data_IF_744379860699
#
_entry.id   IF_744379860699
#
_cell.length_a   1.000
_cell.length_b   1.000
_cell.length_c   1.000
_cell.angle_alpha   90.00
_cell.angle_beta   90.00
_cell.angle_gamma   90.00
#
_symmetry.space_group_name_H-M   'P 1'
#
loop_
_entity.id
_entity.type
_entity.pdbx_description
1 polymer ?
#
# COMPACT_ATOMS: atom_id res chain seq x y z
N UNK A 1 -57.91 -22.39 -25.19
CA UNK A 1 -57.73 -21.41 -24.25
C UNK A 1 -56.43 -21.65 -23.87
N UNK A 2 -55.60 -21.49 -24.52
CA UNK A 2 -53.90 -21.63 -24.72
C UNK A 2 -53.20 -20.67 -23.84
N UNK A 3 -52.92 -20.71 -22.70
CA UNK A 3 -52.13 -19.82 -22.01
C UNK A 3 -50.84 -19.47 -22.27
N UNK A 4 -50.33 -18.46 -22.86
CA UNK A 4 -49.19 -18.11 -23.58
C UNK A 4 -48.19 -17.49 -21.78
N UNK A 5 -47.61 -18.61 -21.26
CA UNK A 5 -46.63 -17.95 -20.20
C UNK A 5 -45.50 -17.44 -21.00
N UNK A 6 -45.51 -15.81 -21.32
CA UNK A 6 -44.60 -14.84 -21.48
C UNK A 6 -43.51 -14.73 -20.25
N UNK A 7 -42.31 -15.60 -20.36
CA UNK A 7 -41.10 -15.45 -19.91
C UNK A 7 -40.91 -14.37 -19.91
N UNK A 8 -40.51 -12.94 -19.17
CA UNK A 8 -40.02 -11.77 -19.09
C UNK A 8 -38.58 -12.16 -18.81
N UNK A 9 -37.71 -12.17 -19.99
CA UNK A 9 -36.51 -11.83 -19.92
C UNK A 9 -35.94 -11.18 -18.86
N UNK A 10 -35.73 -10.98 -17.88
CA UNK A 10 -34.71 -10.28 -17.14
C UNK A 10 -33.86 -9.60 -17.65
N UNK A 11 -33.48 -8.21 -18.09
CA UNK A 11 -32.75 -7.96 -19.06
C UNK A 11 -31.48 -7.90 -17.91
N UNK A 12 -30.67 -8.81 -17.40
CA UNK A 12 -29.41 -8.61 -16.51
C UNK A 12 -28.72 -7.53 -16.65
N UNK A 13 -29.26 -6.07 -16.37
CA UNK A 13 -28.93 -4.58 -16.17
C UNK A 13 -26.91 -5.11 -16.49
N UNK A 14 -26.50 -4.14 -17.25
CA UNK A 14 -25.19 -4.14 -17.76
C UNK A 14 -24.62 -3.59 -16.49
N UNK A 15 -23.86 -4.34 -15.54
CA UNK A 15 -22.56 -3.76 -15.01
C UNK A 15 -21.69 -3.37 -15.89
N UNK A 16 -21.13 -2.46 -15.36
CA UNK A 16 -21.09 -0.85 -14.66
C UNK A 16 -22.17 -0.24 -15.83
N UNK A 17 -23.08 0.24 -15.01
CA UNK A 17 -23.98 1.24 -15.63
C UNK A 17 -23.92 3.07 -15.01
N UNK A 18 -23.11 3.10 -14.08
CA UNK A 18 -22.89 4.47 -13.43
C UNK A 18 -21.31 4.23 -13.42
N UNK A 19 -20.63 5.03 -12.45
CA UNK A 19 -19.16 4.99 -12.19
C UNK A 19 -19.40 4.54 -11.08
N UNK A 20 -18.35 3.59 -10.94
CA UNK A 20 -17.41 3.34 -9.87
C UNK A 20 -16.29 3.85 -8.98
N UNK A 21 -16.32 4.30 -7.91
CA UNK A 21 -15.73 4.45 -6.87
C UNK A 21 -14.98 3.90 -6.56
N UNK A 22 -13.27 4.31 -6.66
CA UNK A 22 -12.22 3.57 -6.03
C UNK A 22 -12.01 4.34 -5.08
N UNK A 23 -11.90 4.11 -3.67
CA UNK A 23 -11.50 4.22 -2.41
C UNK A 23 -10.20 4.51 -2.07
N UNK A 24 -9.47 5.61 -2.45
CA UNK A 24 -7.69 5.58 -1.51
C UNK A 24 -7.57 5.58 -0.49
N UNK A 25 -7.15 4.78 0.61
CA UNK A 25 -7.56 5.39 2.10
C UNK A 25 -6.21 6.29 2.06
N UNK A 26 -5.49 6.99 1.79
CA UNK A 26 -4.09 7.77 1.48
C UNK A 26 -4.32 9.00 0.72
N UNK A 27 -3.71 10.45 0.66
CA UNK A 27 -3.49 11.64 0.50
C UNK A 27 -2.98 11.69 -1.03
N UNK A 28 -3.77 11.73 -1.88
CA UNK A 28 -3.22 12.20 -3.68
C UNK A 28 -1.77 12.47 -3.27
N UNK A 29 -0.80 11.55 -4.61
CA UNK A 29 0.74 11.60 -4.41
C UNK A 29 1.49 10.98 -4.15
N UNK A 30 0.89 9.45 -2.81
CA UNK A 30 1.37 8.53 -2.43
C UNK A 30 1.42 7.45 -3.65
N UNK A 31 1.94 6.29 -3.15
CA UNK A 31 1.89 5.52 -3.98
C UNK A 31 0.87 4.80 -4.13
N UNK A 32 0.02 4.86 -3.20
CA UNK A 32 -1.79 3.96 -3.22
C UNK A 32 -2.05 4.72 -4.33
N UNK A 33 -1.99 5.94 -4.59
CA UNK A 33 -2.98 7.22 -5.04
C UNK A 33 -2.48 7.07 -6.53
N UNK A 34 -1.22 6.34 -6.81
CA UNK A 34 -0.94 6.05 -7.94
C UNK A 34 -0.60 5.17 -8.43
N UNK A 35 -0.91 3.91 -7.82
CA UNK A 35 -0.92 2.67 -8.21
C UNK A 35 -2.82 2.62 -8.65
N UNK A 36 -3.51 3.06 -7.74
CA UNK A 36 -4.89 3.13 -7.64
C UNK A 36 -5.29 4.08 -9.41
N UNK A 37 -5.10 4.99 -9.34
CA UNK A 37 -5.12 5.73 -10.86
C UNK A 37 -5.00 5.22 -12.06
N UNK A 38 -3.63 4.76 -11.75
CA UNK A 38 -3.20 3.84 -12.83
C UNK A 38 -4.15 2.78 -13.40
N UNK A 39 -4.67 2.00 -11.99
CA UNK A 39 -5.81 1.24 -12.68
C UNK A 39 -7.06 1.63 -12.82
N UNK A 40 -7.43 3.02 -12.88
CA UNK A 40 -8.69 3.86 -12.82
C UNK A 40 -8.23 4.30 -14.50
N UNK A 41 -7.59 4.91 -14.68
CA UNK A 41 -7.47 4.79 -15.91
C UNK A 41 -7.22 3.73 -17.01
N UNK A 42 -6.76 2.51 -17.16
CA UNK A 42 -6.36 1.64 -17.64
C UNK A 42 -7.67 0.98 -17.74
N UNK A 43 -8.36 1.03 -16.43
CA UNK A 43 -10.00 0.48 -16.98
C UNK A 43 -10.31 1.08 -17.75
N UNK A 44 -10.65 2.73 -17.93
CA UNK A 44 -11.75 3.38 -18.39
C UNK A 44 -11.20 3.18 -20.06
N UNK A 45 -9.52 3.20 -20.01
CA UNK A 45 -8.69 2.54 -21.43
C UNK A 45 -10.22 1.68 -21.99
N UNK A 46 -9.76 0.32 -21.42
CA UNK A 46 -9.89 -0.86 -21.71
C UNK A 46 -11.35 -1.29 -22.13
N UNK A 47 -12.05 -0.39 -20.99
CA UNK A 47 -13.57 -1.15 -21.15
C UNK A 47 -14.44 0.05 -21.26
N UNK A 48 -14.00 1.39 -21.38
CA UNK A 48 -14.89 2.68 -21.48
C UNK A 48 -16.10 3.15 -20.09
N UNK A 49 -15.51 2.05 -18.74
CA UNK A 49 -15.98 2.43 -17.46
C UNK A 49 -15.38 3.74 -16.96
N UNK A 50 -16.40 4.58 -16.06
CA UNK A 50 -15.92 5.40 -15.51
C UNK A 50 -15.61 4.64 -14.32
N UNK A 51 -14.02 4.97 -13.60
CA UNK A 51 -13.65 4.54 -12.45
C UNK A 51 -12.84 5.72 -11.68
N UNK A 52 -13.40 6.33 -10.66
CA UNK A 52 -13.03 7.30 -10.14
C UNK A 52 -12.60 7.67 -8.74
N UNK A 53 -11.25 8.25 -8.49
CA UNK A 53 -10.68 7.39 -7.49
C UNK A 53 -10.66 8.77 -5.94
N UNK A 54 -11.32 8.36 -5.22
CA UNK A 54 -11.23 9.26 -4.35
C UNK A 54 -10.83 8.98 -2.83
N UNK A 55 -9.85 10.02 -2.03
CA UNK A 55 -9.34 9.75 -1.12
C UNK A 55 -9.59 10.18 -0.32
N UNK A 56 -9.63 9.28 0.54
CA UNK A 56 -9.92 9.03 2.41
C UNK A 56 -8.74 9.04 3.38
N UNK A 57 -8.19 9.70 3.91
CA UNK A 57 -6.84 9.41 4.23
C UNK A 57 -7.20 9.28 5.94
N UNK A 58 -6.81 9.32 6.82
CA UNK A 58 -6.58 9.14 8.54
C UNK A 58 -6.09 7.52 8.67
N UNK A 59 -5.43 7.77 10.00
CA UNK A 59 -5.77 6.32 11.09
C UNK A 59 -4.98 5.17 9.97
N UNK A 60 -3.69 5.65 9.56
CA UNK A 60 -3.18 5.01 8.58
C UNK A 60 -3.51 4.04 7.58
N UNK A 61 -4.84 4.99 7.19
CA UNK A 61 -5.82 4.23 5.70
C UNK A 61 -6.81 3.61 6.31
N UNK A 62 -7.01 3.48 7.86
CA UNK A 62 -8.21 2.80 8.34
C UNK A 62 -10.07 3.37 8.17
N UNK A 63 -9.58 4.95 7.74
CA UNK A 63 -10.54 6.05 7.82
C UNK A 63 -11.10 5.10 6.48
N UNK A 64 -10.46 4.92 5.24
CA UNK A 64 -10.95 4.45 4.10
C UNK A 64 -11.69 3.38 4.06
N UNK A 65 -10.78 1.88 4.84
CA UNK A 65 -11.10 0.87 4.84
C UNK A 65 -12.97 0.68 5.73
N UNK A 66 -12.78 1.51 6.74
CA UNK A 66 -14.22 1.53 7.49
C UNK A 66 -14.97 1.82 6.54
N UNK A 67 -14.89 2.75 5.84
CA UNK A 67 -15.97 3.80 4.50
C UNK A 67 -16.05 2.66 3.65
N UNK A 68 -15.08 2.16 2.93
CA UNK A 68 -15.08 0.86 2.23
C UNK A 68 -16.25 -0.38 2.53
N UNK A 69 -15.84 -0.94 3.80
CA UNK A 69 -16.68 -2.38 4.00
C UNK A 69 -17.54 -2.02 4.53
N UNK A 70 -18.21 -0.43 4.85
CA UNK A 70 -19.72 -0.49 5.23
C UNK A 70 -20.62 0.32 3.77
N UNK A 71 -19.80 0.53 2.83
CA UNK A 71 -20.47 1.07 1.84
C UNK A 71 -21.57 -0.46 0.93
N UNK A 72 -22.49 -0.20 -0.12
CA UNK A 72 -23.11 -0.98 -0.35
C UNK A 72 -21.99 -2.10 -1.30
N UNK A 73 -22.96 -3.66 -0.86
CA UNK A 73 -22.09 -4.79 -1.89
C UNK A 73 -22.64 -4.92 -3.03
N UNK A 74 -22.44 -3.81 -3.63
CA UNK A 74 -23.25 -3.63 -5.54
C UNK A 74 -22.01 -3.34 -6.62
N UNK A 75 -20.97 -3.88 -5.95
CA UNK A 75 -19.63 -3.35 -6.98
C UNK A 75 -19.24 -1.60 -7.33
N UNK A 76 -19.92 -1.08 -7.31
CA UNK A 76 -19.75 0.66 -7.51
C UNK A 76 -18.79 1.40 -6.18
N UNK A 77 -18.30 0.35 -5.23
CA UNK A 77 -17.46 1.17 -4.21
C UNK A 77 -16.40 0.29 -3.87
N UNK A 78 -15.41 0.32 -4.36
CA UNK A 78 -13.59 -0.52 -4.26
C UNK A 78 -12.81 0.49 -3.14
N UNK A 79 -11.95 -0.24 -2.73
CA UNK A 79 -11.11 0.25 -1.89
C UNK A 79 -10.00 -0.86 -2.68
N UNK A 80 -8.67 0.39 -2.67
CA UNK A 80 -7.38 0.50 -3.39
C UNK A 80 -7.07 -0.09 -1.68
N UNK A 81 -6.87 -1.12 -1.51
CA UNK A 81 -6.41 -1.42 -0.19
C UNK A 81 -4.74 -2.11 -0.08
N UNK A 82 -4.33 -1.96 1.07
CA UNK A 82 -2.53 -2.44 1.51
C UNK A 82 -2.82 -3.32 2.76
N UNK A 83 -1.81 -4.41 3.04
CA UNK A 83 -1.45 -5.19 3.93
C UNK A 83 -1.81 -4.32 5.47
N UNK A 84 -0.70 -2.91 5.22
CA UNK A 84 -1.08 -2.32 6.52
C UNK A 84 -2.46 -1.83 6.95
N UNK A 85 -3.07 -1.32 5.97
CA UNK A 85 -4.30 -0.73 6.06
C UNK A 85 -5.55 -1.98 6.82
N UNK A 86 -5.47 -2.91 5.59
CA UNK A 86 -6.09 -3.67 5.84
C UNK A 86 -5.92 -5.17 6.57
N UNK A 87 -4.75 -5.56 7.19
CA UNK A 87 -4.37 -6.75 8.05
C UNK A 87 -3.57 -6.24 9.25
N UNK A 88 -2.43 -4.97 9.28
CA UNK A 88 -1.88 -4.48 10.19
C UNK A 88 -2.92 -3.79 11.53
N UNK A 89 -3.24 -3.32 10.81
CA UNK A 89 -4.59 -1.98 11.40
C UNK A 89 -5.44 -2.38 12.43
N UNK A 90 -6.40 -3.71 11.80
CA UNK A 90 -6.89 -4.34 12.99
C UNK A 90 -6.12 -4.75 14.01
N UNK A 91 -4.93 -5.54 13.78
CA UNK A 91 -4.08 -6.43 14.98
C UNK A 91 -3.88 -5.79 15.57
N UNK A 92 -3.71 -4.10 15.11
CA UNK A 92 -3.21 -3.44 16.25
C UNK A 92 -4.52 -2.49 17.07
N UNK A 93 -5.34 -2.91 16.99
CA UNK A 93 -6.95 -2.47 17.50
C UNK A 93 -7.17 -0.94 16.69
N UNK A 94 -6.40 -0.68 15.42
CA UNK A 94 -6.98 0.27 14.59
C UNK A 94 -7.87 0.37 13.36
N UNK A 95 -8.83 0.74 13.88
CA UNK A 95 -9.61 0.82 12.80
C UNK A 95 -10.92 -0.37 12.98
N UNK A 96 -12.01 -0.16 12.62
CA UNK A 96 -13.67 -0.69 12.79
C UNK A 96 -13.92 -1.85 11.95
N UNK A 97 -13.17 -3.00 11.44
CA UNK A 97 -13.46 -3.51 9.95
C UNK A 97 -12.42 -4.70 10.66
N UNK A 98 -12.84 -6.10 9.98
CA UNK A 98 -12.61 -7.54 10.11
C UNK A 98 -12.07 -7.46 8.65
N UNK A 99 -10.20 -7.91 8.35
CA UNK A 99 -10.19 -8.18 7.21
C UNK A 99 -10.47 -9.17 6.15
N UNK A 100 -11.00 -9.99 7.10
CA UNK A 100 -11.98 -11.52 6.01
C UNK A 100 -13.01 -11.19 5.86
N UNK A 101 -13.86 -10.60 6.82
CA UNK A 101 -15.34 -10.77 6.78
C UNK A 101 -15.92 -9.72 6.02
N UNK A 102 -15.56 -8.50 6.35
CA UNK A 102 -15.90 -6.92 5.79
C UNK A 102 -15.78 -6.72 4.45
N UNK A 103 -14.60 -7.57 3.64
CA UNK A 103 -14.49 -7.05 2.57
C UNK A 103 -14.59 -8.93 1.33
N UNK A 104 -14.43 -8.65 0.68
CA UNK A 104 -14.13 -9.41 -0.30
C UNK A 104 -13.22 -9.07 -1.45
N UNK A 105 -12.31 -9.72 -1.80
CA UNK A 105 -10.97 -9.37 -2.39
C UNK A 105 -11.34 -9.92 -3.93
N UNK A 106 -10.92 -8.32 -4.90
CA UNK A 106 -10.90 -8.62 -6.32
C UNK A 106 -9.84 -8.87 -6.89
N UNK A 107 -8.66 -8.27 -6.30
CA UNK A 107 -7.44 -8.67 -7.50
C UNK A 107 -6.17 -8.27 -6.74
N UNK A 108 -4.75 -8.50 -6.40
CA UNK A 108 -3.60 -8.23 -6.18
C UNK A 108 -3.00 -7.46 -7.32
N UNK A 109 -2.90 -5.93 -7.28
CA UNK A 109 -2.54 -5.70 -8.16
C UNK A 109 -0.65 -4.93 -8.16
N UNK A 110 -0.04 -4.90 -7.31
CA UNK A 110 1.12 -4.53 -7.08
C UNK A 110 1.74 -4.51 -5.96
N UNK A 111 3.24 -4.85 -5.90
CA UNK A 111 3.73 -4.26 -4.40
C UNK A 111 4.84 -3.73 -4.89
N UNK A 112 5.41 -2.83 -3.29
CA UNK A 112 6.39 -2.35 -3.12
C UNK A 112 7.34 -2.54 -2.16
N UNK A 113 8.68 -2.24 -2.09
CA UNK A 113 9.57 -2.29 -0.95
C UNK A 113 9.39 -1.22 0.37
N UNK A 114 9.45 -1.12 1.36
CA UNK A 114 9.97 0.37 2.31
C UNK A 114 11.62 0.60 1.70
N UNK A 115 11.59 1.77 1.16
CA UNK A 115 12.66 2.15 1.08
C UNK A 115 13.06 3.52 2.52
N UNK A 116 14.33 3.59 2.52
CA UNK A 116 14.51 4.74 3.45
C UNK A 116 15.24 5.72 2.60
N UNK A 117 14.62 7.41 3.25
CA UNK A 117 15.30 7.99 2.32
C UNK A 117 16.02 9.32 3.56
N UNK A 118 16.80 9.72 2.78
CA UNK A 118 17.74 11.45 3.63
C UNK A 118 17.37 12.58 2.50
N UNK A 119 16.94 13.86 3.30
CA UNK A 119 17.01 14.77 2.72
C UNK A 119 18.84 15.17 1.52
N UNK A 120 18.15 15.61 0.58
CA UNK A 120 19.60 16.13 -0.25
C UNK A 120 20.77 16.32 0.59
N UNK A 121 20.46 17.46 1.21
CA UNK A 121 21.31 18.21 1.90
C UNK A 121 21.56 17.73 3.16
N UNK A 122 21.03 16.69 3.12
CA UNK A 122 21.50 15.72 4.36
C UNK A 122 22.81 15.32 5.15
N UNK A 123 22.99 15.37 6.51
CA UNK A 123 24.47 15.30 6.94
C UNK A 123 24.43 13.72 6.60
N UNK A 124 23.83 12.94 6.49
CA UNK A 124 23.93 11.19 6.47
C UNK A 124 23.83 11.10 5.24
N UNK A 125 24.52 10.17 4.83
CA UNK A 125 24.73 9.81 3.32
C UNK A 125 24.83 8.01 3.44
N UNK A 126 24.28 7.17 5.02
CA UNK A 126 24.17 6.12 4.99
C UNK A 126 23.15 5.27 5.71
N UNK A 127 23.06 4.55 5.80
CA UNK A 127 22.18 3.98 6.86
C UNK A 127 23.18 3.36 8.11
N UNK A 128 24.27 3.06 8.10
CA UNK A 128 25.61 2.88 8.81
C UNK A 128 25.62 4.37 9.65
N UNK A 129 25.75 4.91 8.78
CA UNK A 129 26.32 6.66 9.93
C UNK A 129 24.52 7.09 10.68
N UNK A 130 23.76 6.89 10.16
CA UNK A 130 22.47 7.03 10.95
C UNK A 130 22.14 6.08 12.17
N UNK A 131 22.52 4.93 12.09
CA UNK A 131 22.39 3.55 13.14
C UNK A 131 23.92 3.89 13.97
N UNK A 132 25.15 4.07 13.76
CA UNK A 132 25.79 4.36 14.73
C UNK A 132 25.62 5.82 15.57
N UNK A 133 24.94 6.93 14.83
CA UNK A 133 24.57 7.86 15.17
C UNK A 133 23.49 8.09 16.28
N UNK A 134 22.54 7.09 16.50
CA UNK A 134 21.07 6.32 16.76
C UNK A 134 21.69 5.49 18.30
N UNK A 135 22.59 4.98 17.69
CA UNK A 135 23.38 4.50 18.83
C UNK A 135 24.21 5.18 20.11
N UNK A 136 24.77 6.32 19.47
CA UNK A 136 25.85 7.30 20.37
C UNK A 136 24.80 7.84 21.03
N UNK A 137 23.55 8.44 20.74
CA UNK A 137 22.88 9.18 21.40
C UNK A 137 21.16 8.96 21.37
N UNK A 138 20.75 7.74 21.52
CA UNK A 138 19.36 7.16 21.49
C UNK A 138 18.30 8.26 21.63
N UNK A 139 17.72 8.22 20.56
CA UNK A 139 16.23 8.86 20.69
C UNK A 139 16.39 10.35 19.97
N UNK A 140 17.92 10.37 19.56
CA UNK A 140 18.16 11.82 18.69
C UNK A 140 17.42 11.54 17.18
N UNK A 141 17.68 10.41 16.35
CA UNK A 141 17.22 10.56 14.92
C UNK A 141 15.64 10.96 14.79
N UNK A 142 14.90 11.68 13.96
CA UNK A 142 13.69 11.72 13.78
C UNK A 142 12.92 10.94 12.61
N UNK A 143 12.88 9.60 12.62
CA UNK A 143 12.56 9.15 11.99
C UNK A 143 11.13 9.51 11.44
N UNK A 144 10.94 9.40 10.38
CA UNK A 144 9.20 10.07 9.82
C UNK A 144 8.56 8.55 9.06
N UNK A 145 6.99 8.29 8.66
CA UNK A 145 6.55 7.78 8.61
C UNK A 145 4.72 8.07 7.79
N UNK A 146 4.55 7.62 7.12
CA UNK A 146 2.51 7.63 6.93
C UNK A 146 1.97 7.57 7.89
N UNK A 147 2.61 7.31 8.75
CA UNK A 147 1.56 7.10 10.31
C UNK A 147 1.81 5.73 10.77
N UNK A 148 1.29 5.58 12.13
CA UNK A 148 1.07 4.62 13.26
C UNK A 148 0.44 3.30 12.39
N UNK A 149 1.02 2.24 12.75
CA UNK A 149 0.65 0.73 12.28
C UNK A 149 0.91 0.74 10.44
N UNK A 150 1.55 1.41 10.06
CA UNK A 150 1.76 0.99 8.38
C UNK A 150 3.15 0.61 8.93
N UNK A 151 2.79 -0.23 6.98
CA UNK A 151 4.45 -1.36 7.24
C UNK A 151 5.69 -0.57 7.28
N UNK A 152 5.62 1.05 7.00
CA UNK A 152 7.22 2.25 6.98
C UNK A 152 7.12 1.74 8.46
N UNK A 153 6.12 2.56 9.30
CA UNK A 153 6.62 2.22 10.65
C UNK A 153 6.99 1.07 11.35
N UNK A 154 6.30 0.16 10.73
CA UNK A 154 7.11 -1.88 11.06
C UNK A 154 8.15 -1.93 10.79
N UNK A 155 8.66 -0.94 9.57
CA UNK A 155 10.21 -1.49 9.05
C UNK A 155 10.69 -0.45 9.66
N UNK A 156 10.98 0.90 10.13
CA UNK A 156 11.34 1.25 11.22
C UNK A 156 11.56 0.66 12.81
N UNK A 157 10.76 0.39 13.40
CA UNK A 157 10.92 -1.02 14.48
C UNK A 157 11.49 -2.02 14.42
N UNK A 158 11.57 -2.68 13.00
CA UNK A 158 12.14 -3.38 12.69
C UNK A 158 13.79 -3.25 13.11
N UNK A 159 14.00 -2.31 11.94
CA UNK A 159 15.48 -1.95 11.95
C UNK A 159 16.07 -1.56 13.26
N UNK A 160 15.19 -0.82 14.05
CA UNK A 160 16.26 -0.81 15.79
C UNK A 160 15.88 -1.92 16.55
N UNK A 161 15.16 -3.18 16.48
CA UNK A 161 15.22 -4.55 16.90
C UNK A 161 16.84 -4.89 16.64
N UNK A 162 16.81 -4.71 15.15
CA UNK A 162 18.02 -5.57 14.55
C UNK A 162 19.09 -4.93 14.68
N UNK A 163 18.98 -3.53 14.87
CA UNK A 163 20.47 -2.91 15.03
C UNK A 163 20.60 -2.47 16.40
N UNK A 164 19.66 -2.54 17.24
CA UNK A 164 19.89 -1.97 18.83
C UNK A 164 19.77 -0.26 18.73
N UNK A 165 19.46 0.24 17.77
CA UNK A 165 19.41 1.95 17.57
C UNK A 165 18.17 2.34 17.85
N UNK A 166 17.77 3.48 18.76
CA UNK A 166 16.77 4.21 19.02
C UNK A 166 16.43 5.34 18.42
N UNK A 167 15.37 5.15 17.36
CA UNK A 167 14.85 6.53 16.30
C UNK A 167 13.71 6.89 17.28
N UNK A 168 13.45 8.25 17.26
CA UNK A 168 12.47 9.14 17.82
C UNK A 168 10.72 8.79 16.93
N UNK A 169 10.13 8.76 16.33
CA UNK A 169 8.90 8.24 15.79
C UNK A 169 8.05 9.51 15.45
N UNK A 170 7.87 9.95 14.08
CA UNK A 170 6.88 10.97 14.27
C UNK A 170 6.57 11.04 13.20
N UNK A 171 5.47 10.34 13.27
CA UNK A 171 4.16 9.78 12.47
C UNK A 171 3.34 10.99 11.47
N UNK A 172 2.91 10.88 10.62
CA UNK A 172 2.39 11.86 9.45
C UNK A 172 0.78 10.67 8.88
N UNK A 173 0.40 11.63 8.03
CA UNK A 173 -0.80 11.11 6.97
C UNK A 173 -0.55 10.41 5.88
N UNK A 174 0.77 10.65 5.68
CA UNK A 174 1.16 10.29 4.22
C UNK A 174 2.54 10.90 4.06
N UNK A 175 2.81 10.25 3.30
CA UNK A 175 4.49 10.95 2.37
C UNK A 175 4.06 12.31 2.22
N UNK A 176 3.53 12.84 1.57
CA UNK A 176 3.32 14.09 0.76
C UNK A 176 3.93 15.27 1.81
N UNK A 177 2.71 14.52 3.17
CA UNK A 177 2.71 15.39 4.15
C UNK A 177 3.99 16.22 4.99
N UNK A 178 5.20 14.88 5.01
CA UNK A 178 6.43 15.11 5.59
C UNK A 178 7.33 15.10 4.38
N UNK A 179 7.34 15.65 3.66
CA UNK A 179 8.41 16.17 2.44
C UNK A 179 8.99 17.44 3.03
N UNK A 180 7.54 18.41 2.90
CA UNK A 180 8.20 19.66 3.46
C UNK A 180 9.25 19.77 4.54
N UNK A 181 8.91 18.87 5.67
CA UNK A 181 9.81 18.76 6.86
C UNK A 181 10.61 18.31 6.47
N UNK A 182 10.99 17.23 5.49
CA UNK A 182 12.14 16.53 5.20
C UNK A 182 13.17 17.46 4.71
N UNK A 183 12.91 18.39 3.39
CA UNK A 183 13.13 19.04 2.88
C UNK A 183 13.81 20.14 4.02
N UNK A 184 13.00 21.00 5.01
CA UNK A 184 13.26 21.83 5.80
C UNK A 184 14.35 21.26 7.20
N UNK A 185 14.47 20.13 7.33
CA UNK A 185 15.99 19.50 7.88
C UNK A 185 14.90 19.30 9.41
N UNK A 186 13.55 19.25 9.59
CA UNK A 186 13.19 18.86 10.55
C UNK A 186 12.88 17.40 10.86
N UNK A 187 13.29 16.90 10.16
CA UNK A 187 12.89 15.22 10.24
C UNK A 187 14.70 14.73 9.47
N UNK A 188 15.33 13.61 9.96
CA UNK A 188 16.24 13.08 9.72
C UNK A 188 16.24 12.03 8.71
N UNK A 189 15.45 11.03 9.17
CA UNK A 189 15.14 9.88 8.21
C UNK A 189 13.45 10.06 7.71
N UNK A 190 13.39 9.48 6.47
CA UNK A 190 12.14 9.02 6.10
C UNK A 190 11.69 7.62 5.54
N UNK A 191 10.81 6.49 6.27
CA UNK A 191 10.55 5.47 5.62
C UNK A 191 9.71 5.56 4.71
N UNK A 192 9.25 5.24 3.81
CA UNK A 192 7.81 4.72 2.91
C UNK A 192 7.91 3.88 1.84
N UNK A 193 7.05 3.41 0.98
CA UNK A 193 7.09 2.82 -0.15
C UNK A 193 7.84 3.32 -1.28
N UNK A 194 8.83 2.24 -1.92
CA UNK A 194 9.60 2.67 -2.98
C UNK A 194 8.50 3.84 -4.19
N UNK A 195 7.42 3.29 -4.28
CA UNK A 195 6.40 4.38 -4.89
C UNK A 195 5.83 5.55 -4.93
N UNK A 196 6.09 5.66 -2.96
CA UNK A 196 5.99 7.38 -2.52
C UNK A 196 6.72 7.98 -2.75
N UNK A 197 8.21 7.36 -3.02
CA UNK A 197 9.57 8.38 -2.71
C UNK A 197 10.10 8.15 -4.47
N UNK A 198 9.57 7.73 -5.30
CA UNK A 198 10.19 7.65 -6.16
C UNK A 198 10.62 9.31 -7.16
N UNK A 199 9.43 9.79 -6.95
CA UNK A 199 9.29 11.33 -7.93
C UNK A 199 10.45 11.97 -7.14
N UNK A 200 10.69 12.21 -5.89
CA UNK A 200 11.55 12.73 -4.91
C UNK A 200 13.15 12.22 -5.31
N UNK A 201 12.81 11.02 -5.64
CA UNK A 201 14.35 10.33 -5.65
C UNK A 201 15.23 10.94 -7.25
N UNK A 202 13.75 10.34 -8.04
CA UNK A 202 14.12 11.01 -9.47
C UNK A 202 14.79 12.59 -9.47
N UNK A 203 14.25 13.18 -9.18
CA UNK A 203 14.37 14.61 -8.81
C UNK A 203 15.60 15.14 -7.80
N UNK A 204 16.16 14.40 -7.49
CA UNK A 204 16.86 14.00 -6.32
C UNK A 204 17.16 15.53 -5.47
N UNK A 205 15.13 15.28 -4.71
CA UNK A 205 15.62 16.26 -3.38
C UNK A 205 15.63 14.98 -2.41
N UNK A 206 15.41 14.05 -2.78
CA UNK A 206 15.92 12.85 -1.76
C UNK A 206 16.65 11.60 -2.06
N UNK A 207 17.39 11.52 -1.22
CA UNK A 207 18.77 10.01 -1.63
C UNK A 207 18.30 9.25 -0.57
N UNK A 208 17.59 7.98 -1.71
CA UNK A 208 17.64 6.38 -1.29
C UNK A 208 18.73 6.26 -0.83
N UNK A 209 18.67 5.37 0.78
CA UNK A 209 20.19 4.56 1.25
C UNK A 209 20.12 3.81 2.07
N UNK A 210 18.80 2.92 1.85
CA UNK A 210 18.62 1.42 1.94
C UNK A 210 16.91 1.17 1.34
N UNK A 211 16.70 -0.19 0.83
CA UNK A 211 15.60 -1.07 0.78
C UNK A 211 15.33 -2.34 1.48
N UNK A 212 14.16 -2.22 1.69
CA UNK A 212 13.37 -3.47 3.15
C UNK A 212 13.40 -4.27 2.09
N UNK A 213 14.25 -5.18 1.28
CA UNK A 213 13.74 -6.18 0.50
C UNK A 213 15.46 -7.14 0.25
N UNK A 214 14.82 -8.77 -0.24
CA UNK A 214 15.86 -9.05 -0.34
C UNK A 214 16.76 -9.17 -1.39
N UNK A 215 16.08 -7.64 -2.36
CA UNK A 215 17.13 -7.35 -3.57
C UNK A 215 16.82 -6.19 -4.07
N UNK A 216 17.80 -5.51 -4.83
CA UNK A 216 18.13 -4.05 -4.91
C UNK A 216 16.95 -3.92 -5.47
N UNK A 217 16.24 -2.50 -5.35
CA UNK A 217 15.19 -1.97 -6.17
C UNK A 217 15.59 -1.44 -7.72
N UNK A 218 14.76 -1.70 -8.72
CA UNK A 218 15.64 -1.89 -10.33
C UNK A 218 15.80 -0.74 -10.72
N UNK A 219 14.83 0.78 -10.22
CA UNK A 219 14.92 1.85 -10.25
C UNK A 219 15.66 2.72 -9.52
N UNK A 220 16.58 2.06 -8.74
CA UNK A 220 17.48 2.60 -7.50
C UNK A 220 18.13 1.71 -7.45
N UNK A 221 19.25 0.31 -8.33
CA UNK A 221 20.19 0.11 -8.13
C UNK A 221 21.28 0.09 -7.53
N UNK A 222 21.48 1.73 -7.11
CA UNK A 222 22.48 2.11 -6.08
C UNK A 222 22.66 1.69 -4.88
N UNK A 223 21.38 2.07 -4.52
CA UNK A 223 20.92 1.30 -2.95
C UNK A 223 21.00 0.47 -2.93
N UNK A 224 21.95 -0.12 -1.71
CA UNK A 224 21.70 -1.11 -0.97
C UNK A 224 20.59 -1.69 -0.32
N UNK A 225 20.55 -3.02 -0.33
CA UNK A 225 19.25 -3.60 0.41
C UNK A 225 19.95 -3.56 2.22
N UNK A 226 19.04 -3.71 3.28
CA UNK A 226 19.38 -3.22 4.60
C UNK A 226 19.74 -4.79 4.89
N UNK A 227 19.38 -5.61 3.91
CA UNK A 227 20.18 -7.13 4.42
C UNK A 227 21.42 -7.24 3.76
N UNK A 228 21.96 -6.38 2.86
CA UNK A 228 23.49 -6.26 2.55
C UNK A 228 24.23 -5.33 3.30
N UNK A 229 23.35 -4.76 3.98
CA UNK A 229 24.42 -4.06 5.31
C UNK A 229 24.19 -4.66 6.39
N UNK A 230 24.28 -6.06 6.26
CA UNK A 230 24.43 -7.18 7.42
C UNK A 230 22.87 -7.70 8.35
N UNK A 231 21.90 -6.65 8.13
CA UNK A 231 20.08 -6.53 8.90
C UNK A 231 20.02 -7.74 8.56
N UNK A 232 20.01 -8.72 8.75
CA UNK A 232 19.36 -10.44 7.69
C UNK A 232 17.95 -9.90 8.55
N UNK A 233 16.77 -11.24 7.82
CA UNK A 233 15.21 -10.76 7.65
C UNK A 233 14.44 -9.12 8.13
N UNK A 234 15.27 -8.51 7.22
CA UNK A 234 15.01 -7.08 6.96
C UNK A 234 13.82 -6.97 6.14
N UNK A 235 13.06 -8.02 5.64
CA UNK A 235 12.54 -7.21 4.27
C UNK A 235 11.26 -7.35 5.15
N UNK A 236 10.89 -5.87 4.56
CA UNK A 236 9.42 -5.32 4.26
C UNK A 236 9.02 -4.70 2.98
N UNK A 237 7.84 -5.41 2.89
CA UNK A 237 7.07 -5.51 1.76
C UNK A 237 5.89 -4.90 1.68
N UNK A 238 5.29 -3.82 1.22
CA UNK A 238 3.90 -3.37 0.71
C UNK A 238 3.13 -4.10 -0.18
N UNK A 239 2.17 -4.63 -0.34
CA UNK A 239 1.26 -5.07 -1.48
C UNK A 239 -0.13 -3.96 -1.50
N UNK A 240 -0.82 -4.21 -2.67
CA UNK A 240 -1.93 -3.65 -2.98
C UNK A 240 -2.70 -3.98 -3.68
N UNK A 241 -4.17 -3.93 -3.17
CA UNK A 241 -5.10 -5.27 -3.81
C UNK A 241 -6.27 -3.91 -3.97
N UNK A 242 -7.17 -4.48 -5.08
CA UNK A 242 -8.41 -4.32 -4.75
C UNK A 242 -9.17 -4.89 -4.36
N UNK A 243 -10.13 -4.52 -3.25
CA UNK A 243 -11.40 -5.20 -2.39
C UNK A 243 -12.45 -4.44 -2.86
N UNK A 244 -13.78 -5.20 -2.33
CA UNK A 244 -14.80 -4.39 -2.76
C UNK A 244 -15.56 -4.79 -1.09
N UNK A 245 -17.09 -4.52 -0.89
CA UNK A 245 -17.52 -4.87 0.08
C UNK A 245 -17.79 -6.07 0.41
N UNK A 246 -18.16 -6.74 1.71
CA UNK A 246 -18.23 -8.53 1.46
C UNK A 246 -19.70 -8.46 1.43
N UNK A 247 -20.31 -9.15 0.38
CA UNK A 247 -21.44 -9.59 0.05
C UNK A 247 -21.62 -9.03 -1.33
N UNK A 248 -20.68 -8.34 -2.16
CA UNK A 248 -20.63 -8.01 -3.20
C UNK A 248 -21.00 -9.45 -4.23
N UNK A 249 -21.70 -9.44 -5.02
CA UNK A 249 -22.15 -10.38 -6.07
C UNK A 249 -21.18 -11.16 -6.74
N UNK A 250 -20.55 -12.68 -6.87
CA UNK A 250 -19.27 -12.94 -7.24
C UNK A 250 -19.31 -13.35 -8.73
N UNK A 251 -20.23 -12.79 -9.68
CA UNK A 251 -20.05 -12.40 -11.03
C UNK A 251 -19.60 -11.25 -11.16
N UNK A 252 -20.18 -9.86 -10.44
CA UNK A 252 -18.80 -8.71 -10.66
C UNK A 252 -17.56 -8.88 -9.93
N UNK A 253 -17.52 -9.86 -8.87
CA UNK A 253 -15.86 -10.20 -8.42
C UNK A 253 -15.18 -10.79 -9.56
N UNK A 254 -15.39 -11.48 -10.14
CA UNK A 254 -15.14 -12.10 -11.14
C UNK A 254 -14.98 -11.48 -12.48
N UNK A 255 -15.57 -10.77 -12.33
CA UNK A 255 -15.72 -9.51 -13.72
C UNK A 255 -14.78 -8.59 -13.91
N UNK A 256 -14.71 -7.91 -12.43
CA UNK A 256 -13.68 -6.81 -12.25
C UNK A 256 -12.04 -7.30 -12.13
N UNK A 257 -12.35 -9.05 -11.29
CA UNK A 257 -10.53 -9.45 -11.33
C UNK A 257 -9.84 -9.59 -13.37
N UNK A 258 -10.54 -10.41 -13.67
CA UNK A 258 -11.08 -10.16 -15.45
C UNK A 258 -10.49 -8.67 -15.54
N UNK A 259 -10.74 -8.25 -15.99
CA UNK A 259 -10.93 -6.96 -16.30
C UNK A 259 -8.94 -6.27 -15.42
N UNK A 260 -9.07 -6.06 -14.54
CA UNK A 260 -7.79 -5.64 -13.61
C UNK A 260 -6.65 -6.65 -14.36
N UNK A 261 -6.94 -7.81 -14.15
CA UNK A 261 -5.69 -8.39 -14.61
C UNK A 261 -5.30 -8.86 -15.94
N UNK A 262 -6.30 -8.63 -16.92
CA UNK A 262 -5.95 -8.38 -18.29
C UNK A 262 -4.99 -6.82 -18.56
N UNK A 263 -5.40 -5.92 -17.49
CA UNK A 263 -4.90 -4.35 -17.59
C UNK A 263 -3.02 -5.15 -17.03
N UNK A 264 -3.43 -5.69 -16.05
CA UNK A 264 -1.69 -6.05 -15.45
C UNK A 264 -0.87 -6.72 -16.50
N UNK A 265 -1.55 -7.44 -17.60
CA UNK A 265 -0.40 -7.63 -18.14
C UNK A 265 -0.06 -7.06 -19.07
N UNK A 266 -0.58 -6.18 -19.32
CA UNK A 266 -0.20 -4.67 -20.09
C UNK A 266 1.12 -4.46 -20.38
N UNK A 267 2.11 -4.36 -21.16
CA UNK A 267 3.35 -3.91 -21.22
C UNK A 267 3.60 -2.27 -20.17
N UNK A 268 2.69 -1.43 -21.06
CA UNK A 268 2.34 -0.08 -20.92
C UNK A 268 1.92 0.19 -19.29
N UNK A 269 0.87 -0.59 -18.26
CA UNK A 269 0.34 -0.47 -17.24
C UNK A 269 1.53 -0.23 -16.20
N UNK A 270 2.54 -2.44 -16.64
CA UNK A 270 3.68 -2.19 -15.76
C UNK A 270 4.79 -1.66 -16.01
N UNK A 271 5.00 -0.69 -17.12
CA UNK A 271 5.74 0.55 -17.14
C UNK A 271 5.57 1.33 -16.24
N UNK A 272 4.62 2.03 -16.37
CA UNK A 272 3.98 3.08 -15.38
C UNK A 272 3.69 2.51 -14.35
N UNK A 273 3.71 1.63 -13.59
CA UNK A 273 3.48 1.38 -12.08
C UNK A 273 5.27 0.93 -11.92
N UNK A 274 6.21 0.53 -12.63
CA UNK A 274 7.14 0.25 -12.50
C UNK A 274 8.05 1.65 -12.02
N UNK A 275 8.06 2.73 -13.34
CA UNK A 275 8.39 3.76 -13.19
C UNK A 275 8.19 4.79 -11.98
N UNK A 276 7.22 4.33 -11.78
CA UNK A 276 6.49 4.76 -9.82
C UNK A 276 6.50 3.94 -8.80
N UNK A 277 8.00 3.18 -9.22
CA UNK A 277 8.51 2.63 -7.92
C UNK A 277 7.94 1.36 -7.20
N UNK A 278 6.83 0.70 -8.23
CA UNK A 278 6.07 -0.80 -7.89
C UNK A 278 6.11 -1.38 -9.05
N UNK A 279 6.05 -2.59 -8.19
CA UNK A 279 5.83 -4.06 -9.37
C UNK A 279 4.73 -4.60 -9.60
N UNK A 280 3.99 -4.75 -10.73
CA UNK A 280 2.86 -4.95 -10.90
C UNK A 280 2.96 -6.53 -10.70
N UNK A 281 1.83 -7.14 -10.22
CA UNK A 281 1.45 -8.63 -10.55
C UNK A 281 1.53 -8.86 -11.94
N UNK A 282 1.99 -10.17 -12.06
CA UNK A 282 0.88 -11.06 -13.10
C UNK A 282 -0.28 -10.95 -13.57
N UNK A 283 -1.31 -10.71 -12.59
CA UNK A 283 -2.73 -11.38 -12.00
C UNK A 283 -2.60 -12.46 -11.20
N UNK A 284 -3.85 -13.01 -10.63
CA UNK A 284 -4.15 -14.22 -10.22
C UNK A 284 -5.59 -13.99 -9.72
N UNK A 285 -6.34 -14.79 -9.29
CA UNK A 285 -7.38 -15.25 -8.55
C UNK A 285 -7.75 -14.31 -7.41
N UNK A 286 -9.23 -13.85 -7.41
CA UNK A 286 -9.69 -13.28 -6.72
C UNK A 286 -9.32 -14.21 -5.36
N UNK A 287 -9.49 -15.71 -5.28
CA UNK A 287 -9.38 -16.73 -3.93
C UNK A 287 -7.77 -16.51 -3.36
N UNK A 288 -6.58 -16.39 -4.39
CA UNK A 288 -5.35 -16.58 -4.60
C UNK A 288 -5.36 -14.83 -3.69
N UNK A 289 -5.83 -14.19 -3.50
CA UNK A 289 -5.36 -12.49 -3.68
C UNK A 289 -6.24 -13.28 -1.67
N UNK A 290 -7.49 -13.88 -1.80
CA UNK A 290 -8.36 -13.88 -0.28
C UNK A 290 -6.68 -15.20 0.40
N UNK A 291 -6.02 -16.11 -0.24
CA UNK A 291 -5.57 -16.83 0.55
C UNK A 291 -4.37 -15.77 1.14
N UNK A 292 -3.74 -14.77 0.31
CA UNK A 292 -2.79 -13.83 1.05
C UNK A 292 -3.52 -13.09 1.92
N UNK A 293 -4.20 -12.36 2.08
CA UNK A 293 -5.10 -12.08 3.18
C UNK A 293 -5.08 -12.38 4.61
N UNK A 294 -5.31 -14.08 4.11
CA UNK A 294 -5.38 -14.66 5.34
C UNK A 294 -4.14 -15.16 5.84
N UNK A 295 -3.04 -15.31 4.99
CA UNK A 295 -1.79 -15.85 5.32
C UNK A 295 -1.12 -14.43 6.36
N UNK A 296 -1.92 -13.07 6.04
CA UNK A 296 -0.72 -12.05 6.46
C UNK A 296 -0.83 -12.10 8.01
N UNK A 297 -2.49 -12.52 8.17
CA UNK A 297 -3.02 -12.32 9.93
C UNK A 297 -2.16 -12.70 10.81
N UNK A 298 -1.37 -14.08 10.46
CA UNK A 298 -0.98 -14.53 11.56
C UNK A 298 0.54 -14.48 11.52
N UNK A 299 0.76 -13.98 10.46
CA UNK A 299 2.60 -13.52 9.95
C UNK A 299 2.45 -12.42 11.05
N UNK A 300 1.86 -10.60 10.48
CA UNK A 300 1.83 -9.93 11.16
C UNK A 300 1.35 -9.57 12.40
N UNK A 301 0.91 -10.89 13.18
CA UNK A 301 0.00 -11.05 14.25
C UNK A 301 1.43 -11.16 15.14
N UNK A 302 2.20 -12.17 14.61
CA UNK A 302 3.53 -12.67 15.32
C UNK A 302 4.69 -11.40 15.57
N UNK A 303 4.58 -10.78 14.19
CA UNK A 303 5.60 -9.93 14.02
C UNK A 303 5.68 -8.65 15.20
N UNK A 304 3.84 -8.00 15.33
CA UNK A 304 3.46 -7.42 16.36
C UNK A 304 4.36 -7.66 17.73
N UNK A 305 3.44 -8.79 18.06
CA UNK A 305 3.92 -9.42 19.70
C UNK A 305 5.38 -9.55 19.62
N UNK A 306 5.98 -10.00 18.92
CA UNK A 306 7.53 -10.07 19.03
C UNK A 306 8.03 -8.49 19.12
N UNK A 307 7.74 -7.77 18.28
CA UNK A 307 8.25 -6.05 18.24
C UNK A 307 7.44 -5.60 19.47
N UNK A 308 6.60 -5.91 20.20
CA UNK A 308 5.82 -4.75 21.06
C UNK A 308 5.03 -4.07 20.97
N UNK A 309 4.81 -3.83 19.75
CA UNK A 309 4.30 -2.60 19.29
C UNK A 309 3.04 -2.74 19.38
N UNK A 310 2.88 -1.46 20.22
CA UNK A 310 1.51 -0.91 20.61
C UNK A 310 1.04 0.50 20.45
N UNK A 311 -0.22 0.37 20.14
CA UNK A 311 -0.56 1.48 19.55
C UNK A 311 -1.69 2.39 20.55
N UNK A 312 -0.55 3.93 20.99
CA UNK A 312 -1.39 4.25 22.10
C UNK A 312 -2.44 4.61 21.59
#
# INVERSE_FOLDING_TARGET
MIALCGGGVIAQDKYPDQPIRMIVPFPPGGGTDLVARVIATELAKATGWAVAPDNKPGSGGSVGLSLGGKAKADGYTLVMAQNANLVINPLLGVGNYDPVKDFAPVSLVASSPMTMVVARESKFKSVEEIIATAKASPGTIRFASPGIGTSAHLAGELLQQLSGAKFLHVPYKGASQAMPDMMGGRLDIYIGTAASLMAQIKEGTMRAVGVFDKKRHGEIPETPTIEELGYANSEAVTWWGVVAPAGTPGEIIELLNREINAILRKPEARDQIRKGGAEAHAGGSAEEFAGLIRSDVPKWKAVIERANIKTR
#
